data_IF_330557398339
#
_entry.id   IF_330557398339
#
_cell.length_a   1.000
_cell.length_b   1.000
_cell.length_c   1.000
_cell.angle_alpha   90.00
_cell.angle_beta   90.00
_cell.angle_gamma   90.00
#
_symmetry.space_group_name_H-M   'P 1'
#
loop_
_entity.id
_entity.type
_entity.pdbx_description
1 polymer ?
#
# COMPACT_ATOMS: atom_id res chain seq x y z
N UNK A 1 -6.58 -7.54 0.35
CA UNK A 1 -6.48 -5.93 0.99
C UNK A 1 -7.58 -4.48 0.61
N UNK A 2 -7.39 -3.58 0.59
CA UNK A 2 -8.09 -2.48 0.72
C UNK A 2 -7.27 -1.44 0.24
N UNK A 3 -8.18 -0.83 -0.85
CA UNK A 3 -7.29 0.54 -1.28
C UNK A 3 -7.24 1.74 -0.19
N UNK A 4 -6.68 1.91 0.77
CA UNK A 4 -6.68 2.86 1.39
C UNK A 4 -5.34 4.01 2.27
N UNK A 5 -5.48 4.81 2.81
CA UNK A 5 -4.38 5.61 3.49
C UNK A 5 -4.65 5.12 5.03
N UNK A 6 -3.07 4.83 6.17
CA UNK A 6 -2.97 4.87 7.06
C UNK A 6 -2.14 5.71 7.77
N UNK A 7 -2.45 6.21 8.80
CA UNK A 7 -2.20 7.44 9.15
C UNK A 7 -0.92 7.37 10.23
N UNK A 8 -0.29 5.98 9.75
CA UNK A 8 1.06 6.38 10.08
C UNK A 8 1.69 5.77 8.25
N UNK A 9 1.48 4.40 8.01
CA UNK A 9 2.53 3.84 7.08
C UNK A 9 2.17 4.57 5.81
N UNK A 10 1.45 5.45 5.91
CA UNK A 10 1.03 6.06 4.21
C UNK A 10 -0.14 5.56 3.82
N UNK A 11 0.01 4.06 3.78
CA UNK A 11 -1.24 3.47 3.00
C UNK A 11 -1.04 2.12 3.12
N UNK A 12 -2.05 1.08 3.03
CA UNK A 12 -2.54 -0.04 3.69
C UNK A 12 -3.09 -0.67 2.56
N UNK A 13 -2.40 -0.98 1.71
CA UNK A 13 -2.43 -1.87 0.39
C UNK A 13 -2.07 -3.13 0.48
N UNK A 14 -1.48 -3.89 -0.03
CA UNK A 14 -0.87 -5.46 -0.40
C UNK A 14 -0.07 -5.50 0.65
N UNK A 15 0.94 -4.80 1.03
CA UNK A 15 2.25 -5.41 2.19
C UNK A 15 1.83 -4.81 3.54
N UNK A 16 1.27 -3.30 3.70
CA UNK A 16 1.43 -3.41 5.07
C UNK A 16 -0.04 -4.24 5.42
N UNK A 17 -1.65 -5.05 4.81
CA UNK A 17 -2.50 -5.55 4.99
C UNK A 17 -1.53 -7.11 5.53
N UNK A 18 -0.86 -7.53 5.90
CA UNK A 18 0.13 -8.69 6.18
C UNK A 18 0.48 -8.13 7.91
N UNK A 19 0.11 -7.66 8.39
CA UNK A 19 0.62 -7.12 9.91
C UNK A 19 -0.69 -8.13 10.57
N UNK A 20 -1.91 -8.09 9.78
CA UNK A 20 -2.65 -9.25 10.46
C UNK A 20 -2.26 -10.64 10.96
N UNK A 21 -0.97 -11.02 9.93
CA UNK A 21 -0.32 -12.02 10.13
C UNK A 21 0.69 -12.30 10.87
N UNK A 22 1.00 -11.81 11.77
CA UNK A 22 2.12 -11.44 12.85
C UNK A 22 1.69 -10.95 14.03
N UNK A 23 2.17 -11.34 14.90
CA UNK A 23 2.25 -11.48 16.43
C UNK A 23 2.44 -9.70 17.05
N UNK A 24 1.61 -8.97 17.68
CA UNK A 24 1.92 -7.49 18.12
C UNK A 24 2.44 -6.72 17.18
N UNK A 25 1.14 -6.59 15.92
CA UNK A 25 1.54 -5.83 14.79
C UNK A 25 1.99 -4.22 15.00
N UNK A 26 1.26 -3.59 16.14
CA UNK A 26 1.10 -2.32 17.34
C UNK A 26 2.84 -2.31 17.20
N UNK A 27 3.47 -3.10 17.41
CA UNK A 27 5.03 -2.55 17.87
C UNK A 27 6.17 -2.50 16.57
N UNK A 28 5.45 -2.75 15.46
CA UNK A 28 6.27 -2.67 13.98
C UNK A 28 5.79 -1.50 13.12
N UNK A 29 5.16 -0.04 14.18
CA UNK A 29 4.77 0.98 13.73
C UNK A 29 6.23 2.48 13.65
N UNK A 30 6.78 2.17 14.25
CA UNK A 30 7.88 3.50 14.40
C UNK A 30 8.68 3.43 13.02
N UNK A 31 9.12 4.59 12.94
CA UNK A 31 9.96 5.07 11.33
C UNK A 31 9.19 4.65 10.31
N UNK A 32 7.92 5.03 10.45
CA UNK A 32 6.51 5.08 9.12
C UNK A 32 6.48 3.47 9.08
N UNK A 33 6.73 2.54 9.90
CA UNK A 33 6.63 1.02 9.73
C UNK A 33 7.94 0.78 8.82
N UNK A 34 9.19 1.18 8.63
CA UNK A 34 9.93 0.96 7.47
C UNK A 34 11.37 0.52 8.80
N UNK A 35 12.06 -0.54 8.23
CA UNK A 35 11.43 -1.83 7.48
C UNK A 35 10.70 -2.46 7.50
N UNK A 36 9.49 -2.77 8.55
CA UNK A 36 8.71 -3.90 8.66
C UNK A 36 8.25 -4.21 7.95
N UNK A 37 7.60 -3.26 7.40
CA UNK A 37 6.41 -3.72 6.36
C UNK A 37 7.29 -4.79 5.54
N UNK A 38 8.46 -4.39 4.51
CA UNK A 38 9.50 -5.20 4.01
C UNK A 38 9.73 -6.13 4.50
N UNK A 39 10.27 -6.51 5.72
CA UNK A 39 10.72 -7.75 6.21
C UNK A 39 9.38 -8.48 6.64
N UNK A 40 8.36 -7.90 7.47
CA UNK A 40 7.02 -8.82 7.23
C UNK A 40 6.88 -9.98 6.13
N UNK A 41 6.90 -9.14 4.75
CA UNK A 41 7.22 -9.77 3.45
C UNK A 41 8.26 -11.05 3.03
N UNK A 42 9.28 -10.88 3.73
CA UNK A 42 10.47 -11.55 4.10
C UNK A 42 10.09 -13.34 4.56
N UNK A 43 9.42 -13.05 5.06
CA UNK A 43 8.70 -14.29 5.88
C UNK A 43 8.66 -15.07 4.95
N UNK A 44 9.66 -16.63 5.18
CA UNK A 44 9.18 -17.76 4.07
C UNK A 44 8.07 -17.79 4.00
N UNK A 45 7.28 -18.49 4.66
CA UNK A 45 5.55 -18.51 4.19
C UNK A 45 4.79 -17.73 3.61
N UNK A 46 5.16 -16.21 3.59
CA UNK A 46 4.97 -15.15 2.98
C UNK A 46 5.17 -14.94 1.52
N UNK A 47 6.69 -14.88 1.75
CA UNK A 47 7.76 -14.16 0.29
C UNK A 47 7.07 -15.87 -0.46
N UNK A 48 7.24 -17.03 -0.29
CA UNK A 48 7.40 -18.17 -0.97
C UNK A 48 5.50 -18.30 -1.74
N UNK A 49 4.83 -17.91 -0.93
CA UNK A 49 3.30 -18.59 -0.97
C UNK A 49 2.20 -16.96 -1.53
N UNK A 50 2.32 -15.76 -1.40
CA UNK A 50 1.40 -14.42 -1.68
C UNK A 50 2.03 -14.66 -3.63
N UNK A 51 1.29 -14.90 -4.46
CA UNK A 51 1.39 -14.95 -6.20
C UNK A 51 0.93 -14.05 -6.82
N UNK A 52 -0.49 -13.92 -5.85
CA UNK A 52 -1.44 -12.79 -6.78
C UNK A 52 -1.94 -11.87 -5.27
N UNK A 53 -2.35 -10.42 -5.60
CA UNK A 53 -2.74 -9.44 -4.70
C UNK A 53 -3.87 -9.42 -5.46
N UNK A 54 -4.91 -9.25 -4.51
CA UNK A 54 -6.20 -8.56 -4.96
C UNK A 54 -6.59 -7.39 -4.64
N UNK A 55 -6.49 -6.57 -5.20
CA UNK A 55 -6.68 -4.60 -3.73
C UNK A 55 -8.34 -4.63 -4.26
N UNK A 56 -8.68 -4.80 -2.96
CA UNK A 56 -10.27 -3.87 -3.53
C UNK A 56 -10.46 -2.82 -3.21
N UNK A 57 -11.11 -1.85 -4.37
CA UNK A 57 -10.92 -0.54 -4.38
C UNK A 57 -12.37 -0.60 -4.82
N UNK A 58 -13.45 -1.19 -4.52
CA UNK A 58 -14.93 -0.68 -5.05
C UNK A 58 -15.02 0.96 -4.03
N UNK A 59 -14.74 0.50 -2.73
CA UNK A 59 -14.76 1.83 -1.84
C UNK A 59 -13.72 2.28 -1.05
N UNK A 60 -12.70 3.52 -1.59
CA UNK A 60 -11.56 3.24 -1.77
C UNK A 60 -11.59 4.56 -0.41
N UNK A 61 -10.82 4.96 0.55
CA UNK A 61 -10.41 6.13 1.56
C UNK A 61 -8.92 6.60 1.41
N UNK A 62 -8.99 7.72 0.92
CA UNK A 62 -7.72 8.78 1.62
C UNK A 62 -7.35 9.45 2.08
N UNK A 63 -8.11 9.00 3.90
CA UNK A 63 -7.71 10.06 4.62
C UNK A 63 -8.57 9.28 5.94
N UNK A 64 -7.65 9.55 6.76
CA UNK A 64 -8.39 9.34 8.82
C UNK A 64 -8.31 7.22 8.62
N UNK A 65 -7.26 6.78 7.82
CA UNK A 65 -7.24 4.85 8.29
C UNK A 65 -6.17 5.43 9.41
N UNK A 66 -6.50 3.94 10.08
CA UNK A 66 -6.86 2.46 9.62
C UNK A 66 -8.33 2.62 10.08
N UNK A 67 -9.06 3.30 10.82
CA UNK A 67 -10.34 3.01 10.74
C UNK A 67 -11.08 3.57 9.67
N UNK A 68 -12.64 3.01 9.28
CA UNK A 68 -13.31 3.61 7.74
C UNK A 68 -13.87 5.34 8.44
N UNK A 69 -13.79 5.22 7.74
CA UNK A 69 -13.79 7.34 7.67
C UNK A 69 -15.15 7.69 5.95
N UNK A 70 -16.16 7.02 6.71
CA UNK A 70 -17.18 7.86 5.71
C UNK A 70 -16.81 8.99 4.37
N UNK A 71 -16.69 10.13 5.26
CA UNK A 71 -16.74 11.33 4.43
C UNK A 71 -15.03 11.37 4.01
N UNK A 72 -14.10 10.82 4.42
CA UNK A 72 -12.70 10.57 3.22
C UNK A 72 -12.69 9.30 2.48
N UNK A 73 -14.35 8.39 2.34
CA UNK A 73 -14.39 7.63 1.20
C UNK A 73 -14.83 8.26 0.19
N UNK A 74 -14.72 7.00 -1.21
CA UNK A 74 -14.93 7.53 -2.25
C UNK A 74 -15.43 6.68 -3.36
N UNK A 75 -15.99 6.34 -3.92
CA UNK A 75 -16.83 5.01 -5.25
C UNK A 75 -15.69 5.18 -6.49
N UNK A 76 -14.25 4.11 -6.10
CA UNK A 76 -13.91 4.14 -7.07
C UNK A 76 -13.99 2.38 -8.35
N UNK A 77 -15.39 1.88 -8.06
CA UNK A 77 -15.63 0.79 -8.19
C UNK A 77 -15.01 0.10 -9.04
N UNK A 78 -13.51 -0.47 -8.92
CA UNK A 78 -12.26 -1.13 -9.57
C UNK A 78 -11.67 -2.47 -8.37
N UNK A 79 -11.20 -3.21 -9.44
CA UNK A 79 -10.45 -3.63 -8.52
C UNK A 79 -8.95 -3.98 -9.15
N UNK A 80 -7.68 -4.10 -8.14
CA UNK A 80 -6.47 -3.79 -8.81
C UNK A 80 -5.91 -5.07 -8.42
N UNK A 81 -5.44 -5.44 -9.36
CA UNK A 81 -4.62 -7.03 -9.45
C UNK A 81 -2.91 -7.00 -10.04
N UNK A 82 -2.12 -7.54 -9.17
CA UNK A 82 -0.81 -7.65 -9.57
C UNK A 82 -0.15 -8.92 -8.84
N UNK A 83 0.79 -9.35 -9.38
CA UNK A 83 1.78 -10.79 -8.95
C UNK A 83 2.95 -9.87 -8.09
N UNK A 84 3.26 -8.94 -8.46
CA UNK A 84 4.10 -8.00 -7.35
C UNK A 84 3.10 -7.14 -6.49
N UNK A 85 3.66 -7.55 -5.39
CA UNK A 85 2.90 -6.25 -4.34
C UNK A 85 3.57 -4.98 -4.06
N UNK A 86 4.94 -5.38 -4.72
CA UNK A 86 5.98 -3.80 -4.39
C UNK A 86 4.95 -2.82 -5.42
N UNK A 87 5.01 -3.07 -6.76
CA UNK A 87 4.41 -2.35 -7.66
C UNK A 87 2.61 -2.19 -7.79
N UNK A 88 1.93 -3.59 -6.70
CA UNK A 88 0.56 -2.48 -6.54
C UNK A 88 0.66 -1.66 -5.93
N UNK A 89 1.58 -1.49 -4.23
CA UNK A 89 1.19 -0.89 -3.65
C UNK A 89 1.63 0.78 -4.09
N UNK A 90 2.89 0.80 -4.71
CA UNK A 90 3.56 1.98 -5.58
C UNK A 90 2.25 2.81 -6.41
N UNK A 91 1.35 1.61 -7.21
CA UNK A 91 0.61 2.41 -8.13
C UNK A 91 -0.78 2.56 -7.36
N UNK A 92 -1.32 2.15 -6.21
CA UNK A 92 -2.04 2.17 -4.95
C UNK A 92 -1.71 3.29 -4.55
N UNK A 93 -0.56 3.60 -3.99
CA UNK A 93 -0.13 5.10 -3.64
C UNK A 93 -0.45 6.24 -4.15
N UNK A 94 0.06 5.98 -5.26
CA UNK A 94 -0.22 7.53 -6.65
C UNK A 94 -1.70 7.36 -6.26
N UNK A 95 -2.16 6.93 -6.61
CA UNK A 95 -4.26 6.47 -6.88
C UNK A 95 -4.61 7.21 -5.39
N UNK A 96 -3.96 7.16 -4.34
CA UNK A 96 -4.62 7.64 -3.08
C UNK A 96 -4.17 9.36 -3.10
N UNK A 97 -2.92 9.55 -3.78
CA UNK A 97 -2.04 10.46 -3.52
C UNK A 97 -3.30 11.83 -4.96
N UNK A 98 -3.30 11.18 -5.71
CA UNK A 98 -4.46 11.73 -6.52
C UNK A 98 -5.57 12.20 -6.11
N UNK A 99 -6.01 11.19 -5.38
CA UNK A 99 -7.25 11.84 -4.62
C UNK A 99 -7.04 12.63 -3.17
N UNK A 100 -6.01 12.71 -3.13
CA UNK A 100 -5.63 13.76 -1.82
C UNK A 100 -5.29 14.88 -2.46
N UNK A 101 -4.34 15.28 -3.83
CA UNK A 101 -4.62 16.34 -4.24
C UNK A 101 -6.28 16.79 -4.96
N UNK A 102 -6.94 15.58 -5.78
CA UNK A 102 -8.41 16.69 -6.12
C UNK A 102 -8.99 16.94 -4.78
N UNK A 103 -9.12 16.54 -3.60
CA UNK A 103 -9.51 16.96 -2.36
C UNK A 103 -8.93 17.77 -1.37
N UNK A 104 -7.75 18.55 -1.88
CA UNK A 104 -6.78 19.44 -1.38
C UNK A 104 -6.01 19.10 -0.13
N UNK A 105 -5.72 17.80 -0.18
CA UNK A 105 -5.08 17.60 1.37
C UNK A 105 -3.61 17.76 0.84
N UNK A 106 -2.56 18.16 1.86
CA UNK A 106 -0.91 17.43 1.37
C UNK A 106 -0.62 16.29 0.94
N UNK A 107 0.30 15.96 0.15
CA UNK A 107 0.51 14.82 0.11
C UNK A 107 1.16 13.78 1.45
N UNK A 108 1.00 12.79 1.08
CA UNK A 108 1.43 11.79 2.30
C UNK A 108 3.01 12.29 3.05
N UNK A 109 3.74 12.19 2.30
CA UNK A 109 5.09 12.86 2.74
C UNK A 109 5.29 14.11 3.24
N UNK A 110 4.12 15.31 2.93
CA UNK A 110 4.23 16.79 3.30
C UNK A 110 3.60 16.47 4.85
N UNK A 111 3.12 15.33 5.11
CA UNK A 111 2.62 15.47 6.38
C UNK A 111 2.89 14.20 7.32
N UNK A 112 4.43 13.46 6.95
CA UNK A 112 4.62 12.43 7.77
C UNK A 112 4.88 11.26 7.35
N UNK A 113 4.00 10.79 6.38
CA UNK A 113 3.46 9.83 6.20
C UNK A 113 4.19 8.73 4.90
N UNK A 114 4.78 9.12 4.35
CA UNK A 114 5.60 8.56 2.92
C UNK A 114 5.82 7.04 3.79
N UNK A 115 4.78 6.24 2.18
CA UNK A 115 5.32 5.01 2.90
C UNK A 115 6.48 4.54 2.00
N UNK A 116 7.64 5.05 2.47
CA UNK A 116 9.06 4.59 2.86
C UNK A 116 9.40 3.20 2.78
N UNK A 117 8.66 2.09 3.18
CA UNK A 117 8.74 0.72 3.25
C UNK A 117 8.45 0.22 1.52
N UNK A 118 8.07 0.70 0.50
CA UNK A 118 7.89 0.79 -0.86
C UNK A 118 8.99 0.71 -1.48
N UNK A 119 9.93 1.42 -1.37
CA UNK A 119 11.61 1.69 -1.57
C UNK A 119 12.29 0.65 -1.03
N UNK A 120 11.74 0.55 0.24
CA UNK A 120 12.72 -0.56 0.93
C UNK A 120 12.68 -2.50 0.85
N UNK A 121 10.87 -2.68 -0.30
CA UNK A 121 10.95 -3.69 -0.28
C UNK A 121 11.42 -4.29 -2.06
N UNK A 122 11.64 -2.69 -2.46
CA UNK A 122 12.39 -2.80 -3.64
C UNK A 122 14.47 -3.34 -3.96
N UNK A 123 14.18 -2.98 -2.92
CA UNK A 123 15.69 -2.83 -2.59
C UNK A 123 16.47 -3.94 -2.73
N UNK A 124 17.95 -3.89 -3.06
CA UNK A 124 18.98 -4.99 -3.34
C UNK A 124 18.84 -6.19 -2.59
N UNK A 125 18.92 -5.58 -0.97
CA UNK A 125 18.59 -6.98 -0.15
C UNK A 125 17.34 -7.71 0.21
N UNK A 126 15.49 -6.58 -0.15
CA UNK A 126 14.52 -7.45 -0.12
C UNK A 126 13.89 -7.89 -1.42
N UNK A 127 14.52 -7.18 -2.80
CA UNK A 127 14.22 -8.03 -3.91
C UNK A 127 12.58 -8.37 -4.10
N UNK A 128 11.82 -7.83 -3.46
CA UNK A 128 10.30 -8.21 -3.13
C UNK A 128 9.18 -8.01 -4.09
N UNK A 129 9.77 -6.79 -5.48
CA UNK A 129 8.98 -6.51 -6.42
C UNK A 129 10.13 -5.05 -7.00
N UNK A 130 9.22 -4.22 -7.75
CA UNK A 130 9.72 -2.88 -8.08
C UNK A 130 8.87 -2.07 -8.09
N UNK A 131 9.26 -0.59 -7.31
CA UNK A 131 8.47 0.64 -7.64
C UNK A 131 8.98 1.43 -8.48
N UNK A 132 9.48 0.70 -9.62
CA UNK A 132 10.25 2.12 -10.32
C UNK A 132 8.98 1.69 -11.18
N UNK A 133 8.59 2.91 -12.03
CA UNK A 133 7.09 3.43 -12.74
C UNK A 133 7.77 2.84 -14.41
N UNK A 134 9.01 2.79 -14.80
CA UNK A 134 9.03 1.91 -16.19
C UNK A 134 9.21 1.43 -16.14
N UNK A 135 9.04 0.37 -14.90
CA UNK A 135 9.04 -1.15 -15.28
C UNK A 135 7.62 -1.90 -14.54
N UNK A 136 6.66 -0.49 -14.14
CA UNK A 136 5.17 -0.87 -13.68
C UNK A 136 4.34 -0.65 -15.35
N UNK A 137 3.33 -1.71 -16.04
CA UNK A 137 2.77 -1.91 -16.57
C UNK A 137 1.33 -1.83 -16.14
N UNK A 138 0.42 -0.62 -16.24
CA UNK A 138 -0.77 -0.56 -15.52
C UNK A 138 -1.62 -0.35 -16.65
N UNK A 139 -2.20 -2.02 -16.76
CA UNK A 139 -3.54 -2.08 -17.82
C UNK A 139 -4.53 -1.83 -17.29
N UNK A 140 -5.87 -0.87 -18.20
CA UNK A 140 -6.94 -0.90 -17.44
C UNK A 140 -8.00 -1.51 -18.32
N UNK A 141 -9.23 -2.03 -17.86
CA UNK A 141 -9.98 -2.32 -18.05
C UNK A 141 -11.24 -2.50 -18.37
N UNK A 142 -12.39 -2.11 -19.03
CA UNK A 142 -13.74 -1.68 -18.26
C UNK A 142 -14.56 -2.85 -18.60
N UNK A 143 -15.21 -3.24 -18.03
CA UNK A 143 -16.29 -4.38 -17.57
C UNK A 143 -17.37 -3.92 -18.50
#
# INVERSE_FOLDING_TARGET
>A
PLLKDHGIAGVSIAMKNLFGVVHNPNKYHPNVCNPYVADVFMLPPIRNKVRLNICEAIVAQYEGGPPYMPQWCWPMNSLILGGDPVALDSVGWQLIEEKRKEKGFKPLAGVGRNPTYIATAADKDHRLGTNDPARIEVVRVEL
#
